data_IF_664751053689
#
_entry.id   IF_664751053689
#
_cell.length_a   1.000
_cell.length_b   1.000
_cell.length_c   1.000
_cell.angle_alpha   90.00
_cell.angle_beta   90.00
_cell.angle_gamma   90.00
#
_symmetry.space_group_name_H-M   'P 1'
#
loop_
_entity.id
_entity.type
_entity.pdbx_description
1 polymer ?
#
# COMPACT_ATOMS: atom_id res chain seq x y z
N UNK A 1 -3.19 -18.73 -19.38
CA UNK A 1 -2.25 -19.03 -18.57
C UNK A 1 -2.57 -20.39 -17.99
N UNK A 2 -3.62 -20.72 -17.33
CA UNK A 2 -3.96 -22.21 -16.68
C UNK A 2 -3.45 -23.29 -17.63
N UNK A 3 -3.95 -22.91 -19.04
CA UNK A 3 -4.07 -24.15 -20.21
C UNK A 3 -2.37 -24.15 -20.12
N UNK A 4 -1.95 -23.08 -20.19
CA UNK A 4 -0.03 -23.17 -20.59
C UNK A 4 0.37 -23.80 -19.50
N UNK A 5 -0.16 -23.42 -18.53
CA UNK A 5 0.27 -24.18 -17.19
C UNK A 5 0.51 -25.59 -16.81
N UNK A 6 -0.89 -26.03 -17.19
CA UNK A 6 -1.12 -27.86 -17.57
C UNK A 6 -0.40 -28.63 -18.66
N UNK A 7 -0.02 -27.93 -19.83
CA UNK A 7 0.84 -28.31 -20.33
C UNK A 7 2.14 -28.60 -20.11
N UNK A 8 2.38 -27.60 -18.84
CA UNK A 8 4.17 -27.03 -19.33
C UNK A 8 4.09 -27.98 -17.36
N UNK A 9 3.49 -27.88 -16.92
CA UNK A 9 3.58 -28.54 -15.44
C UNK A 9 2.70 -29.56 -14.81
N UNK A 10 2.09 -30.18 -15.63
CA UNK A 10 0.80 -30.80 -14.99
C UNK A 10 -0.35 -30.61 -14.44
N UNK A 11 0.07 -29.20 -14.13
CA UNK A 11 -0.97 -28.91 -13.04
C UNK A 11 -1.20 -27.19 -13.72
N UNK A 12 -2.86 -26.47 -13.72
CA UNK A 12 -3.08 -25.08 -13.67
C UNK A 12 -2.65 -24.57 -13.24
N UNK A 13 -2.59 -24.31 -11.89
CA UNK A 13 -2.59 -23.40 -10.75
C UNK A 13 -0.88 -23.56 -10.80
N UNK A 14 0.45 -24.37 -11.04
CA UNK A 14 1.72 -24.32 -11.12
C UNK A 14 2.17 -22.95 -12.03
N UNK A 15 2.67 -22.31 -11.15
CA UNK A 15 3.20 -21.24 -11.72
C UNK A 15 4.73 -21.45 -11.99
N UNK A 16 5.43 -22.39 -11.91
CA UNK A 16 6.87 -23.08 -12.18
C UNK A 16 7.59 -22.22 -10.36
N UNK A 17 6.76 -21.86 -9.17
CA UNK A 17 7.58 -21.10 -7.89
C UNK A 17 8.30 -22.78 -7.48
N UNK A 18 8.54 -24.01 -7.96
CA UNK A 18 8.91 -25.58 -7.38
C UNK A 18 10.28 -24.86 -7.96
N UNK A 19 10.24 -24.69 -9.43
CA UNK A 19 11.28 -25.15 -10.36
C UNK A 19 12.11 -24.03 -10.36
N UNK A 20 12.23 -22.90 -9.36
CA UNK A 20 12.94 -21.83 -9.46
C UNK A 20 13.86 -22.17 -8.38
N UNK A 21 15.70 -21.83 -8.74
CA UNK A 21 16.76 -22.05 -8.15
C UNK A 21 16.95 -20.93 -7.52
N UNK A 22 16.37 -20.69 -6.34
CA UNK A 22 16.66 -19.60 -5.45
C UNK A 22 17.17 -20.29 -4.40
N UNK A 23 17.69 -19.53 -3.28
CA UNK A 23 18.36 -20.04 -2.42
C UNK A 23 17.55 -20.39 -1.36
N UNK A 24 16.42 -20.44 -1.45
CA UNK A 24 15.40 -20.69 0.00
C UNK A 24 13.86 -20.86 -1.35
N UNK A 25 13.49 -22.20 -0.27
CA UNK A 25 12.50 -23.09 -0.88
C UNK A 25 10.97 -22.10 -0.49
N UNK A 26 10.82 -21.46 -1.64
CA UNK A 26 9.65 -20.40 -2.14
C UNK A 26 8.28 -20.96 -1.87
N UNK A 27 8.19 -21.68 -2.46
CA UNK A 27 7.32 -22.86 -2.53
C UNK A 27 6.71 -23.52 -0.84
N UNK A 28 7.50 -23.12 0.28
CA UNK A 28 7.18 -23.51 1.74
C UNK A 28 6.57 -22.51 2.35
N UNK A 29 6.43 -21.28 1.42
CA UNK A 29 5.86 -19.95 1.86
C UNK A 29 4.38 -20.22 2.54
N UNK A 30 4.04 -19.90 3.73
CA UNK A 30 2.70 -19.85 4.26
C UNK A 30 2.05 -18.45 3.70
N UNK A 31 0.72 -18.30 3.40
CA UNK A 31 0.29 -17.17 4.31
C UNK A 31 -0.31 -17.51 5.47
N UNK A 32 -0.04 -16.51 6.32
CA UNK A 32 -0.09 -16.72 8.25
C UNK A 32 -0.57 -15.40 8.25
N UNK A 33 -1.62 -15.45 9.20
CA UNK A 33 -2.11 -13.49 9.58
C UNK A 33 -1.37 -13.46 10.79
N UNK A 34 -0.69 -14.24 11.27
CA UNK A 34 0.18 -13.16 12.32
C UNK A 34 1.15 -12.68 11.99
N UNK A 35 1.77 -12.55 10.66
CA UNK A 35 2.25 -11.88 9.59
C UNK A 35 1.99 -10.65 9.24
N UNK A 36 0.78 -10.58 9.19
CA UNK A 36 -0.35 -8.75 8.80
C UNK A 36 0.12 -8.05 9.68
N UNK A 37 0.58 -7.72 10.87
CA UNK A 37 1.10 -6.24 11.90
C UNK A 37 2.27 -6.44 11.08
N UNK A 38 3.07 -7.24 11.00
CA UNK A 38 4.20 -6.73 10.63
C UNK A 38 4.39 -6.07 9.02
N UNK A 39 3.35 -6.66 8.37
CA UNK A 39 3.67 -6.76 6.39
C UNK A 39 2.81 -5.11 6.40
N UNK A 40 1.92 -4.39 7.82
CA UNK A 40 0.90 -2.88 7.88
C UNK A 40 2.11 -2.36 8.36
N UNK A 41 3.12 -2.80 9.14
CA UNK A 41 4.20 -2.05 9.81
C UNK A 41 5.16 -1.61 8.84
N UNK A 42 5.84 -2.60 7.74
CA UNK A 42 6.32 -2.59 7.05
C UNK A 42 6.39 -1.61 5.61
N UNK A 43 5.18 -1.81 5.07
CA UNK A 43 4.66 -1.10 3.86
C UNK A 43 4.39 0.26 4.23
N UNK A 44 3.32 0.02 5.00
CA UNK A 44 2.73 1.51 5.12
C UNK A 44 3.54 2.56 6.01
N UNK A 45 4.30 2.04 7.59
CA UNK A 45 4.97 2.92 8.79
C UNK A 45 6.32 3.09 8.51
N UNK A 46 7.22 2.20 7.68
CA UNK A 46 8.32 1.67 7.09
C UNK A 46 9.26 3.24 7.22
N UNK A 47 10.35 4.14 8.75
CA UNK A 47 10.24 5.52 8.23
C UNK A 47 11.53 5.62 7.19
N UNK A 48 12.15 6.89 7.21
CA UNK A 48 13.46 7.20 6.63
C UNK A 48 14.24 7.45 7.70
N UNK A 49 15.54 7.32 7.42
CA UNK A 49 16.35 7.64 8.64
C UNK A 49 17.25 8.41 8.05
N UNK A 50 17.56 9.10 8.64
CA UNK A 50 18.24 10.44 8.66
C UNK A 50 19.82 10.61 9.06
N UNK A 51 20.76 10.32 7.55
CA UNK A 51 22.01 10.67 8.17
C UNK A 51 22.63 11.93 8.12
N UNK A 52 23.66 12.29 8.64
CA UNK A 52 24.39 13.43 9.22
C UNK A 52 25.10 14.04 7.78
N UNK A 53 25.62 12.89 6.77
CA UNK A 53 26.31 13.29 5.69
C UNK A 53 24.99 13.28 4.53
N UNK A 54 25.90 13.79 2.98
CA UNK A 54 24.86 13.58 1.81
C UNK A 54 24.43 11.82 1.95
N UNK A 55 23.12 11.82 1.18
CA UNK A 55 22.00 12.56 0.90
C UNK A 55 21.30 12.95 2.15
N UNK A 56 21.47 12.79 3.53
CA UNK A 56 20.76 12.85 4.44
C UNK A 56 19.49 12.64 4.77
N UNK A 57 18.95 11.53 3.83
CA UNK A 57 17.83 10.81 4.10
C UNK A 57 18.20 9.33 3.46
N UNK A 58 17.93 8.00 4.03
CA UNK A 58 18.45 6.74 2.85
C UNK A 58 17.24 5.91 3.99
N UNK A 59 16.58 5.24 2.35
CA UNK A 59 15.89 4.27 3.02
C UNK A 59 16.01 3.28 4.60
N UNK A 60 14.78 2.70 5.03
CA UNK A 60 15.33 2.47 6.64
C UNK A 60 15.55 0.40 6.02
N UNK A 61 17.05 0.03 6.44
CA UNK A 61 16.87 -1.28 6.65
C UNK A 61 16.14 -1.90 7.44
N UNK A 62 15.34 -3.14 6.88
CA UNK A 62 14.41 -3.62 7.83
C UNK A 62 14.80 -5.28 7.36
N UNK A 63 15.59 -5.67 8.87
CA UNK A 63 15.66 -6.98 9.45
C UNK A 63 14.29 -7.72 10.40
N UNK A 64 13.66 -8.82 9.43
CA UNK A 64 12.53 -9.51 10.22
C UNK A 64 13.37 -10.96 10.50
N UNK A 65 12.95 -10.46 12.21
CA UNK A 65 14.01 -11.57 12.77
C UNK A 65 13.87 -13.23 12.74
N UNK A 66 12.93 -13.41 11.56
CA UNK A 66 12.25 -14.20 11.24
C UNK A 66 13.32 -15.46 10.29
N UNK A 67 13.86 -16.52 10.61
CA UNK A 67 14.67 -16.95 9.55
C UNK A 67 14.39 -18.08 8.42
N UNK A 68 12.73 -18.18 8.39
CA UNK A 68 11.93 -18.76 7.49
C UNK A 68 11.33 -17.74 6.60
N UNK A 69 11.66 -16.49 6.66
CA UNK A 69 11.28 -15.79 5.75
C UNK A 69 12.60 -15.42 4.44
N UNK A 70 12.14 -15.38 3.11
CA UNK A 70 12.69 -15.12 2.34
C UNK A 70 12.78 -13.61 2.39
N UNK A 71 13.84 -12.82 3.02
CA UNK A 71 14.03 -11.88 3.58
C UNK A 71 15.84 -11.49 2.49
N UNK A 72 15.44 -11.00 1.62
CA UNK A 72 16.61 -10.17 1.17
C UNK A 72 16.38 -8.75 2.05
N UNK A 73 17.88 -8.38 2.47
CA UNK A 73 17.59 -7.31 3.53
C UNK A 73 17.45 -5.80 2.54
N UNK A 74 16.48 -5.81 2.05
CA UNK A 74 16.49 -4.23 0.85
C UNK A 74 16.40 -3.13 1.88
N UNK A 75 16.61 -2.18 1.58
CA UNK A 75 16.22 -0.99 2.19
C UNK A 75 14.81 -0.76 1.57
N UNK A 76 13.79 -0.27 2.73
CA UNK A 76 12.47 0.27 2.01
C UNK A 76 12.04 1.55 3.08
N UNK A 77 11.02 2.18 2.39
CA UNK A 77 10.35 2.97 3.04
C UNK A 77 8.80 2.78 3.03
N UNK A 78 8.14 3.33 4.21
CA UNK A 78 6.97 3.00 4.21
C UNK A 78 5.94 4.26 3.07
N UNK A 79 4.82 3.59 2.71
CA UNK A 79 4.08 4.62 2.06
C UNK A 79 3.76 5.62 2.58
N UNK A 80 3.32 5.95 3.80
CA UNK A 80 3.61 7.26 4.46
C UNK A 80 4.75 8.23 4.69
N UNK A 81 6.01 7.63 3.98
CA UNK A 81 7.02 8.59 4.14
C UNK A 81 6.47 9.28 2.36
N UNK A 82 5.75 8.73 1.93
CA UNK A 82 5.60 9.92 0.83
C UNK A 82 4.30 10.79 1.19
N UNK A 83 5.10 11.96 1.36
CA UNK A 83 3.94 13.13 1.78
C UNK A 83 2.80 12.91 1.04
N UNK A 84 2.73 12.84 -0.77
CA UNK A 84 1.38 12.66 -1.45
C UNK A 84 0.53 11.95 -0.78
N UNK A 85 0.97 10.91 0.14
CA UNK A 85 0.27 9.64 -0.21
C UNK A 85 -0.33 9.75 1.23
N UNK A 86 1.00 10.39 2.69
CA UNK A 86 0.36 10.92 3.73
C UNK A 86 -1.20 12.38 3.66
N UNK A 87 -0.51 13.35 2.77
CA UNK A 87 -1.57 14.32 2.59
C UNK A 87 -2.93 13.86 1.98
N UNK A 88 -3.06 12.64 1.11
CA UNK A 88 -4.18 12.06 0.71
C UNK A 88 -4.70 11.17 1.58
N UNK A 89 -4.11 10.51 2.57
CA UNK A 89 -4.90 10.01 3.73
C UNK A 89 -5.10 11.15 4.62
N UNK A 90 -4.58 12.17 4.88
CA UNK A 90 -5.29 12.98 5.54
C UNK A 90 -6.45 13.88 5.17
N UNK A 91 -6.24 13.86 4.24
CA UNK A 91 -7.73 14.78 3.49
C UNK A 91 -9.04 13.66 3.86
N UNK A 92 -8.56 12.13 3.54
CA UNK A 92 -9.91 11.27 3.66
C UNK A 92 -11.22 12.08 4.67
N UNK A 93 -11.42 12.52 6.26
CA UNK A 93 -12.03 12.94 7.09
C UNK A 93 -12.10 14.33 6.46
N UNK A 94 -12.28 14.68 5.62
CA UNK A 94 -12.70 15.96 4.95
C UNK A 94 -13.83 15.84 3.85
N UNK A 95 -13.01 14.92 3.17
CA UNK A 95 -14.18 14.83 2.24
C UNK A 95 -14.84 13.20 2.21
N UNK A 96 -14.96 12.52 2.97
CA UNK A 96 -15.82 12.33 3.77
C UNK A 96 -17.35 12.87 3.76
N UNK A 97 -16.97 13.90 5.03
CA UNK A 97 -17.84 14.50 5.68
C UNK A 97 -19.45 14.80 4.44
N UNK A 98 -17.76 15.54 3.49
CA UNK A 98 -18.58 16.29 1.62
C UNK A 98 -19.61 14.54 1.59
N UNK A 99 -18.59 14.06 1.28
CA UNK A 99 -19.72 12.95 0.66
C UNK A 99 -21.04 12.62 0.94
N UNK A 100 -21.14 12.46 2.32
CA UNK A 100 -22.25 12.10 3.41
C UNK A 100 -23.39 13.56 3.65
N UNK A 101 -22.43 14.84 3.02
CA UNK A 101 -23.93 15.93 3.14
C UNK A 101 -24.48 16.06 1.64
N UNK A 102 -23.74 15.05 0.97
CA UNK A 102 -24.14 15.27 -0.81
C UNK A 102 -25.52 13.60 -1.07
N UNK A 103 -25.57 13.23 -0.12
CA UNK A 103 -26.44 11.61 -0.69
C UNK A 103 -25.56 10.63 -1.60
N UNK A 104 -24.40 10.95 -1.66
CA UNK A 104 -22.92 10.31 -2.88
C UNK A 104 -22.24 9.83 -2.49
N UNK A 105 -22.69 9.11 -0.50
CA UNK A 105 -21.58 8.62 0.19
C UNK A 105 -20.99 7.24 -0.09
N UNK A 106 -22.08 6.53 -0.68
CA UNK A 106 -22.24 5.19 -0.39
C UNK A 106 -21.44 4.59 -1.24
N UNK A 107 -21.26 4.81 -3.02
CA UNK A 107 -20.79 4.15 -4.23
C UNK A 107 -19.07 4.47 -3.54
N UNK A 108 -19.09 6.03 -3.45
CA UNK A 108 -17.47 6.32 -3.28
C UNK A 108 -16.72 6.18 -1.71
N UNK A 109 -17.63 5.63 -0.44
CA UNK A 109 -17.16 5.11 0.12
C UNK A 109 -17.23 3.47 0.19
N UNK A 110 -17.52 2.79 -0.62
CA UNK A 110 -17.80 1.08 -1.27
C UNK A 110 -16.24 1.69 -1.78
N UNK A 111 -15.84 2.30 -3.09
CA UNK A 111 -14.64 2.16 -3.76
C UNK A 111 -13.37 2.62 -2.93
N UNK A 112 -13.54 3.27 -1.83
CA UNK A 112 -12.20 4.05 -0.88
C UNK A 112 -12.12 2.40 -0.24
N UNK A 113 -13.48 2.19 1.00
CA UNK A 113 -13.35 0.67 1.66
C UNK A 113 -12.60 -0.60 0.66
N UNK A 114 -12.76 -0.88 -0.13
CA UNK A 114 -12.68 -1.81 -1.81
C UNK A 114 -11.30 -1.70 -1.67
N UNK A 115 -10.78 -0.69 -1.63
CA UNK A 115 -9.39 -0.30 -2.50
C UNK A 115 -8.55 -0.41 -1.08
N UNK A 116 -8.84 -0.16 0.02
CA UNK A 116 -8.10 -0.27 1.13
C UNK A 116 -7.53 -1.54 1.33
N UNK A 117 -8.80 -1.94 1.47
CA UNK A 117 -8.90 -3.59 1.90
C UNK A 117 -7.76 -4.51 0.77
N UNK A 118 -7.94 -3.86 -0.41
CA UNK A 118 -7.16 -4.60 -1.87
C UNK A 118 -5.86 -4.12 -1.37
N UNK A 119 -5.03 -2.83 -0.66
CA UNK A 119 -4.29 -2.94 -0.88
C UNK A 119 -3.58 -3.49 0.43
N UNK A 120 -4.14 -3.69 1.13
CA UNK A 120 -3.52 -4.37 3.34
C UNK A 120 -3.54 -6.08 2.39
N UNK A 121 -4.51 -6.60 1.52
CA UNK A 121 -4.49 -7.81 1.23
C UNK A 121 -3.23 -8.24 0.29
N UNK A 122 -2.67 -7.05 -0.49
CA UNK A 122 -1.77 -7.25 -1.41
C UNK A 122 -0.27 -6.84 -0.59
N UNK A 123 -0.35 -6.35 0.11
CA UNK A 123 0.78 -5.91 1.04
C UNK A 123 0.92 -7.19 2.19
N UNK A 124 0.02 -7.80 2.17
CA UNK A 124 0.57 -8.91 3.49
C UNK A 124 0.42 -10.05 2.56
N UNK A 125 -0.20 -10.60 1.41
CA UNK A 125 0.26 -11.57 0.34
C UNK A 125 1.83 -11.59 0.31
N UNK A 126 2.06 -10.38 -0.46
CA UNK A 126 3.93 -10.03 -1.06
C UNK A 126 4.64 -10.06 0.62
N UNK A 127 4.18 -9.83 1.08
CA UNK A 127 5.03 -9.94 2.16
C UNK A 127 5.21 -11.43 3.05
N UNK A 128 4.29 -12.39 3.17
CA UNK A 128 4.18 -13.71 2.98
C UNK A 128 5.03 -14.27 2.07
N UNK A 129 4.64 -14.15 1.01
CA UNK A 129 5.09 -14.99 -0.44
C UNK A 129 6.29 -14.90 -0.63
N UNK A 130 6.76 -13.39 -0.72
CA UNK A 130 8.14 -12.84 -1.79
C UNK A 130 8.74 -12.18 -0.54
N UNK A 131 8.63 -11.75 1.01
CA UNK A 131 8.59 -10.61 1.73
C UNK A 131 9.28 -8.99 1.47
N UNK A 132 10.14 -8.31 2.01
CA UNK A 132 9.90 -7.45 1.84
C UNK A 132 11.29 -6.77 0.49
N UNK A 133 10.52 -6.85 -0.86
CA UNK A 133 10.89 -6.62 -1.92
C UNK A 133 10.39 -4.61 -2.54
N UNK A 134 11.46 -4.20 -2.97
CA UNK A 134 11.19 -2.83 -3.62
C UNK A 134 9.90 -2.59 -4.60
N UNK A 135 10.41 -3.84 -5.56
CA UNK A 135 8.63 -3.63 -6.52
C UNK A 135 7.97 -3.81 -5.82
N UNK A 136 7.71 -4.94 -5.37
CA UNK A 136 6.23 -4.96 -4.54
C UNK A 136 5.50 -3.71 -3.82
N UNK A 137 6.09 -2.95 -2.95
CA UNK A 137 6.17 -1.94 -2.70
C UNK A 137 5.45 -0.53 -3.66
N UNK A 138 6.08 -0.65 -4.93
CA UNK A 138 5.85 -0.06 -6.50
C UNK A 138 4.45 -0.07 -6.20
N UNK A 139 3.75 -1.33 -6.65
CA UNK A 139 2.39 -1.94 -6.97
C UNK A 139 1.31 -0.90 -5.75
N UNK A 140 2.02 -1.28 -4.69
CA UNK A 140 1.02 -0.44 -4.11
C UNK A 140 1.09 0.95 -3.96
N UNK A 141 2.32 1.70 -3.99
CA UNK A 141 2.57 2.76 -3.98
C UNK A 141 1.55 3.40 -5.94
N UNK A 142 1.38 3.01 -6.47
CA UNK A 142 0.88 3.39 -7.13
C UNK A 142 -0.45 3.39 -6.95
N UNK A 143 -1.11 2.42 -6.69
CA UNK A 143 -2.60 2.77 -6.42
C UNK A 143 -2.79 3.73 -5.35
N UNK A 144 -1.69 3.76 -3.88
CA UNK A 144 -2.27 4.65 -3.14
C UNK A 144 -1.88 6.34 -3.99
N UNK A 145 -1.21 6.45 -4.67
CA UNK A 145 -0.90 7.85 -5.18
C UNK A 145 -1.87 8.22 -5.69
N UNK A 146 -2.67 7.02 -6.90
CA UNK A 146 -3.95 7.36 -7.79
C UNK A 146 -4.89 8.13 -6.68
N UNK A 147 -4.98 7.10 -5.71
CA UNK A 147 -6.10 7.36 -4.68
C UNK A 147 -5.89 8.49 -4.05
N UNK A 148 -4.61 9.20 -3.55
CA UNK A 148 -3.80 10.32 -3.05
C UNK A 148 -4.35 11.37 -3.66
N UNK A 149 -3.88 11.49 -4.87
CA UNK A 149 -4.65 12.28 -5.86
C UNK A 149 -5.85 12.89 -6.61
N UNK A 150 -6.69 11.79 -5.92
CA UNK A 150 -8.27 11.51 -6.37
C UNK A 150 -8.87 12.84 -5.35
N UNK A 151 -8.54 12.36 -4.15
CA UNK A 151 -8.74 12.91 -2.93
C UNK A 151 -8.35 14.49 -2.91
N UNK A 152 -6.69 14.72 -3.01
CA UNK A 152 -6.48 15.78 -2.81
C UNK A 152 -7.09 16.47 -3.76
N UNK A 153 -7.52 16.22 -5.33
CA UNK A 153 -8.10 17.02 -6.49
C UNK A 153 -9.05 17.49 -5.63
N UNK A 154 -9.68 17.19 -4.77
CA UNK A 154 -11.61 17.50 -3.76
C UNK A 154 -11.16 18.66 -3.05
N UNK A 155 -10.47 18.78 -2.40
CA UNK A 155 -9.91 19.94 -1.19
C UNK A 155 -10.07 20.88 -1.75
N UNK A 156 -9.50 21.46 -3.07
CA UNK A 156 -9.75 23.41 -3.25
C UNK A 156 -11.34 23.31 -3.35
N UNK A 157 -12.10 22.69 -4.16
CA UNK A 157 -13.81 22.60 -4.00
C UNK A 157 -14.37 22.33 -2.85
N UNK A 158 -13.66 21.62 -1.50
CA UNK A 158 -14.13 22.06 -0.31
C UNK A 158 -13.64 23.38 0.20
N UNK A 159 -12.29 23.80 0.04
CA UNK A 159 -12.17 25.02 0.48
C UNK A 159 -12.98 26.51 -0.16
N UNK A 160 -13.76 26.50 -1.20
CA UNK A 160 -14.17 27.32 -1.91
C UNK A 160 -15.62 27.33 -1.59
N UNK A 161 -16.32 26.20 -1.29
CA UNK A 161 -17.69 25.83 -0.36
C UNK A 161 -17.62 26.52 0.91
N UNK A 162 -15.96 26.40 1.97
CA UNK A 162 -15.98 26.58 3.32
C UNK A 162 -16.20 28.45 3.05
N UNK A 163 -15.76 28.47 2.50
CA UNK A 163 -15.40 30.78 2.44
C UNK A 163 -16.99 30.88 1.40
N UNK A 164 -17.48 30.65 0.88
CA UNK A 164 -18.78 30.80 0.10
C UNK A 164 -19.59 30.83 1.57
N UNK A 165 -19.70 29.74 2.29
CA UNK A 165 -20.16 29.46 3.21
C UNK A 165 -20.43 30.94 5.04
N UNK A 166 -19.37 30.94 4.85
CA UNK A 166 -18.33 32.01 5.90
C UNK A 166 -19.09 33.10 5.21
N UNK A 167 -18.79 33.51 4.14
CA UNK A 167 -19.32 35.17 3.25
C UNK A 167 -20.59 35.06 3.83
N UNK A 168 -21.88 33.95 3.70
CA UNK A 168 -23.04 34.49 3.65
C UNK A 168 -23.42 34.34 5.28
N UNK A 169 -22.59 33.94 6.51
CA UNK A 169 -22.85 34.19 7.52
C UNK A 169 -22.32 35.72 8.50
N UNK A 170 -21.51 36.41 7.24
CA UNK A 170 -21.05 37.71 7.87
C UNK A 170 -21.82 38.98 6.68
N UNK A 171 -23.20 38.41 6.24
CA UNK A 171 -24.03 39.67 5.97
C UNK A 171 -25.47 39.11 7.11
#
# INVERSE_FOLDING_TARGET
>A
IMWYNQIRFDDPFQFGSIYQMTVDNTAANKITLSRLPAAIGTYFFSGLERLNDFPFLRTKYVTIANRQMYLYGESTMGAFALPSVLLGACSIPFVWNRWKRQNSCTLRSVVLACTAIAVVLLAWIDFCMAGILLRYMLDILVILSVLSTVLLLQVPTLLKSYHASLARVSE
#
